data_IF_344313712910
#
_entry.id   IF_344313712910
#
_cell.length_a   1.000
_cell.length_b   1.000
_cell.length_c   1.000
_cell.angle_alpha   90.00
_cell.angle_beta   90.00
_cell.angle_gamma   90.00
#
_symmetry.space_group_name_H-M   'P 1'
#
loop_
_entity.id
_entity.type
_entity.pdbx_description
1 polymer ?
#
# COMPACT_ATOMS: atom_id res chain seq x y z
N UNK A 1 8.73 18.61 -18.35
CA UNK A 1 7.88 17.91 -17.52
C UNK A 1 8.41 16.96 -17.06
N UNK A 2 9.32 16.67 -16.01
CA UNK A 2 9.96 15.23 -15.60
C UNK A 2 9.39 14.68 -14.34
N UNK A 3 8.83 13.88 -14.03
CA UNK A 3 8.83 13.22 -12.85
C UNK A 3 7.29 12.79 -12.67
N UNK A 4 6.93 12.02 -13.40
CA UNK A 4 5.81 10.95 -12.80
C UNK A 4 6.63 9.86 -11.90
N UNK A 5 6.00 10.47 -10.70
CA UNK A 5 6.63 9.63 -9.48
C UNK A 5 6.42 8.22 -9.71
N UNK A 6 7.19 7.49 -9.81
CA UNK A 6 6.93 6.02 -9.57
C UNK A 6 6.55 5.50 -8.03
N UNK A 7 6.45 6.61 -7.21
CA UNK A 7 5.86 6.07 -6.47
C UNK A 7 3.85 5.80 -6.38
N UNK A 8 3.34 6.62 -6.99
CA UNK A 8 1.53 6.37 -7.54
C UNK A 8 0.83 5.08 -7.79
N UNK A 9 1.72 4.45 -8.36
CA UNK A 9 1.42 3.47 -9.05
C UNK A 9 1.22 1.97 -8.45
N UNK A 10 2.18 2.16 -7.20
CA UNK A 10 1.74 0.98 -6.27
C UNK A 10 0.94 1.34 -5.14
N UNK A 11 0.70 2.40 -4.87
CA UNK A 11 -0.44 2.96 -3.77
C UNK A 11 -1.66 2.80 -4.50
N UNK A 12 -1.89 2.60 -6.00
CA UNK A 12 -2.93 3.03 -6.36
C UNK A 12 -3.42 1.28 -6.89
N UNK A 13 -2.49 0.36 -6.60
CA UNK A 13 -2.88 -0.94 -6.78
C UNK A 13 -3.95 -1.69 -5.63
N UNK A 14 -3.85 -1.18 -4.41
CA UNK A 14 -4.44 -1.76 -3.11
C UNK A 14 -6.17 -1.34 -3.44
N UNK A 15 -6.80 0.13 -3.78
CA UNK A 15 -7.81 0.70 -3.71
C UNK A 15 -8.27 0.06 -5.53
N UNK A 16 -7.25 -0.22 -6.39
CA UNK A 16 -8.03 -0.73 -7.87
C UNK A 16 -8.29 -1.74 -6.94
N UNK A 17 -7.81 -3.26 -6.52
CA UNK A 17 -8.01 -4.21 -6.09
C UNK A 17 -9.19 -4.63 -5.53
N UNK A 18 -9.39 -3.79 -4.53
CA UNK A 18 -9.96 -3.90 -3.66
C UNK A 18 -11.45 -3.63 -4.20
N UNK A 19 -11.75 -2.64 -5.37
CA UNK A 19 -12.66 -2.47 -6.21
C UNK A 19 -13.44 -3.54 -6.81
N UNK A 20 -12.12 -4.15 -7.71
CA UNK A 20 -12.21 -5.04 -8.36
C UNK A 20 -12.73 -6.66 -7.64
N UNK A 21 -12.74 -6.48 -6.37
CA UNK A 21 -12.97 -7.57 -5.96
C UNK A 21 -13.84 -7.59 -4.13
N UNK A 22 -14.27 -6.01 -4.09
CA UNK A 22 -15.50 -6.34 -3.32
C UNK A 22 -15.01 -5.96 -1.88
N UNK A 23 -13.51 -5.81 -1.71
CA UNK A 23 -12.85 -5.90 -0.29
C UNK A 23 -12.56 -4.42 0.08
N UNK A 24 -12.10 -4.33 1.40
CA UNK A 24 -12.02 -3.13 2.15
C UNK A 24 -10.33 -2.29 2.18
N UNK A 25 -10.18 -1.68 2.05
CA UNK A 25 -8.48 -0.85 2.11
C UNK A 25 -8.86 -0.06 3.52
N UNK A 26 -8.37 -0.66 5.03
CA UNK A 26 -8.05 -0.20 6.02
C UNK A 26 -7.03 1.15 5.46
N UNK A 27 -7.02 2.21 5.92
CA UNK A 27 -5.76 3.43 6.54
C UNK A 27 -5.38 3.27 7.82
N UNK A 28 -4.00 3.31 8.09
CA UNK A 28 -3.62 3.09 8.91
C UNK A 28 -2.94 4.60 9.52
N UNK A 29 -2.49 4.78 11.01
CA UNK A 29 -2.47 6.41 11.10
C UNK A 29 -0.35 6.77 10.62
N UNK A 30 0.54 5.57 10.19
CA UNK A 30 1.43 5.34 9.63
C UNK A 30 1.55 5.29 8.32
N UNK A 31 0.23 6.25 7.56
CA UNK A 31 0.00 6.11 6.02
C UNK A 31 0.30 4.69 5.15
N UNK A 32 0.06 3.73 6.23
CA UNK A 32 0.11 2.86 5.47
C UNK A 32 -1.09 2.07 5.07
N UNK A 33 -1.44 1.19 3.96
CA UNK A 33 -2.84 0.38 3.72
C UNK A 33 -3.03 -1.04 4.11
N UNK A 34 -3.59 -1.17 4.49
CA UNK A 34 -4.10 -2.66 4.49
C UNK A 34 -5.46 -3.43 3.56
N UNK A 35 -4.84 -4.34 3.42
CA UNK A 35 -6.41 -5.31 2.15
C UNK A 35 -6.58 -6.36 3.30
N UNK A 36 -7.49 -6.57 3.74
CA UNK A 36 -8.02 -7.29 4.94
C UNK A 36 -8.59 -8.41 4.62
N UNK A 37 -8.70 -9.11 3.32
CA UNK A 37 -8.77 -10.09 2.45
C UNK A 37 -7.37 -11.03 2.32
N UNK A 38 -6.46 -10.51 2.34
CA UNK A 38 -5.38 -11.02 1.26
C UNK A 38 -4.40 -11.17 2.72
N UNK A 39 -4.70 -10.49 4.14
CA UNK A 39 -3.71 -10.78 5.02
C UNK A 39 -2.06 -9.37 4.30
N UNK A 40 -2.58 -8.27 3.68
CA UNK A 40 -1.27 -7.53 2.81
C UNK A 40 -1.37 -6.19 3.51
N UNK A 41 -0.06 -5.98 3.56
CA UNK A 41 -0.19 -4.70 4.10
C UNK A 41 0.82 -3.78 3.54
N UNK A 42 0.70 -2.45 2.93
CA UNK A 42 1.90 -1.79 2.01
C UNK A 42 1.90 -0.74 3.09
N UNK A 43 3.12 -0.73 3.32
CA UNK A 43 3.76 -0.02 4.18
C UNK A 43 4.68 1.07 3.60
N UNK A 44 4.22 2.49 3.83
CA UNK A 44 4.59 3.68 3.62
C UNK A 44 6.19 3.46 4.54
N UNK A 45 7.44 3.83 3.96
CA UNK A 45 8.54 4.62 5.04
C UNK A 45 8.90 5.08 4.29
N UNK A 46 9.93 6.03 4.85
CA UNK A 46 10.93 7.07 4.52
C UNK A 46 12.00 6.37 5.15
N UNK A 47 13.29 5.85 3.63
CA UNK A 47 14.77 5.75 4.14
C UNK A 47 15.35 6.59 3.57
N UNK A 48 15.77 7.43 3.94
CA UNK A 48 16.95 8.38 4.00
C UNK A 48 16.26 9.92 3.28
N UNK A 49 16.45 9.34 1.78
CA UNK A 49 15.72 10.65 0.94
C UNK A 49 14.67 9.87 0.56
N UNK A 50 14.55 9.00 0.54
CA UNK A 50 13.73 8.29 -0.79
C UNK A 50 12.62 7.44 0.16
N UNK A 51 11.56 7.85 -0.73
CA UNK A 51 9.87 6.71 -0.15
C UNK A 51 9.97 5.45 -0.59
N UNK A 52 10.08 4.39 0.20
CA UNK A 52 9.97 2.63 -0.12
C UNK A 52 8.38 2.47 0.68
N UNK A 53 7.60 1.82 -0.62
CA UNK A 53 6.10 1.52 -0.50
C UNK A 53 6.29 -0.65 -0.58
N UNK A 54 6.73 -0.87 0.40
CA UNK A 54 6.88 -2.46 0.04
C UNK A 54 5.72 -3.40 0.74
N UNK A 55 5.09 -4.44 0.07
CA UNK A 55 4.39 -5.38 0.79
C UNK A 55 5.08 -6.11 1.93
N UNK A 56 4.17 -6.08 3.28
CA UNK A 56 4.58 -6.90 3.85
C UNK A 56 3.01 -8.20 4.09
N UNK A 57 3.84 -9.41 3.98
CA UNK A 57 2.47 -10.39 4.35
C UNK A 57 2.27 -11.21 6.24
N UNK A 58 1.12 -10.53 6.24
CA UNK A 58 0.76 -10.39 7.93
C UNK A 58 0.05 -11.48 8.20
N UNK A 59 0.95 -12.43 9.04
CA UNK A 59 0.30 -13.74 9.47
C UNK A 59 -0.12 -14.05 10.37
N UNK A 60 -1.66 -14.46 10.59
CA UNK A 60 -2.37 -14.41 11.74
C UNK A 60 -1.58 -15.39 13.10
N UNK A 61 -1.52 -15.07 14.68
CA UNK A 61 -0.68 -15.73 15.28
C UNK A 61 -1.28 -17.30 15.42
#
# INVERSE_FOLDING_TARGET
MLGAAVGDQGQQFLPHHAAEHGNWVLHTSDDSLSLTDLGVLLRSQQVGAGHLTRPLFVKEE
#
